data_IF_927293014897
#
_entry.id   IF_927293014897
#
_cell.length_a   1.000
_cell.length_b   1.000
_cell.length_c   1.000
_cell.angle_alpha   90.00
_cell.angle_beta   90.00
_cell.angle_gamma   90.00
#
_symmetry.space_group_name_H-M   'P 1'
#
loop_
_entity.id
_entity.type
_entity.pdbx_description
1 polymer ?
#
# COMPACT_ATOMS: atom_id res chain seq x y z
N UNK A 1 -10.35 8.78 48.41
CA UNK A 1 -9.94 8.69 46.92
C UNK A 1 -8.17 8.30 46.82
N UNK A 2 -7.54 7.21 46.28
CA UNK A 2 -6.13 7.02 46.23
C UNK A 2 -6.06 8.71 44.86
N UNK A 3 -4.29 8.65 44.76
CA UNK A 3 -4.05 9.39 43.84
C UNK A 3 -4.37 8.93 42.57
N UNK A 4 -4.44 9.19 41.19
CA UNK A 4 -4.20 8.74 39.90
C UNK A 4 -3.41 9.21 38.84
N UNK A 5 -2.33 8.07 38.19
CA UNK A 5 -1.34 9.09 37.24
C UNK A 5 -2.28 8.42 35.65
N UNK A 6 -2.03 9.46 35.06
CA UNK A 6 -2.50 9.16 33.67
C UNK A 6 -1.14 8.91 32.56
N UNK A 7 -0.68 7.48 32.11
CA UNK A 7 0.51 7.38 31.13
C UNK A 7 -0.11 8.15 29.71
N UNK A 8 0.82 8.85 29.16
CA UNK A 8 0.36 9.21 27.89
C UNK A 8 1.19 8.34 26.63
N UNK A 9 0.44 7.18 26.08
CA UNK A 9 0.55 6.34 24.95
C UNK A 9 0.96 6.86 23.61
N UNK A 10 1.76 7.80 23.43
CA UNK A 10 1.90 7.85 21.68
C UNK A 10 1.98 7.07 20.65
N UNK A 11 1.65 7.30 19.38
CA UNK A 11 1.54 6.31 18.36
C UNK A 11 2.50 6.54 18.09
N UNK A 12 3.95 5.65 18.58
CA UNK A 12 5.26 5.03 18.39
C UNK A 12 5.30 5.39 17.30
N UNK A 13 6.27 5.97 16.24
CA UNK A 13 6.57 5.46 14.83
C UNK A 13 7.78 4.75 15.42
N UNK A 14 7.08 3.21 14.80
CA UNK A 14 8.47 2.52 14.92
C UNK A 14 9.47 2.73 14.56
N UNK A 15 10.36 2.65 15.35
CA UNK A 15 11.98 3.52 14.71
C UNK A 15 12.20 2.41 13.31
N UNK A 16 12.99 3.11 12.28
CA UNK A 16 13.10 2.95 11.24
C UNK A 16 14.07 1.78 10.61
N UNK A 17 15.08 1.45 12.43
CA UNK A 17 15.97 0.23 11.95
C UNK A 17 15.38 -1.08 12.53
N UNK A 18 13.77 -1.01 12.92
CA UNK A 18 12.79 -2.38 13.72
C UNK A 18 12.32 -2.36 12.09
N UNK A 19 11.70 -1.39 11.54
CA UNK A 19 11.22 -1.79 10.06
C UNK A 19 12.11 -2.34 9.05
N UNK A 20 13.62 -2.07 9.21
CA UNK A 20 14.30 -2.38 8.45
C UNK A 20 15.02 -3.66 8.83
N UNK A 21 15.10 -4.20 9.70
CA UNK A 21 15.23 -5.61 10.21
C UNK A 21 14.07 -6.32 9.69
N UNK A 22 12.90 -6.12 9.58
CA UNK A 22 11.99 -6.72 9.37
C UNK A 22 11.59 -7.05 8.04
N UNK A 23 12.64 -6.43 7.06
CA UNK A 23 11.99 -5.99 5.93
C UNK A 23 11.09 -5.31 5.43
N UNK A 24 10.20 -4.64 6.39
CA UNK A 24 9.33 -4.00 6.18
C UNK A 24 9.38 -2.43 5.39
N UNK A 25 11.05 -2.03 5.50
CA UNK A 25 10.69 -0.48 4.37
C UNK A 25 11.38 -1.06 2.88
N UNK A 26 11.82 -2.09 2.70
CA UNK A 26 11.57 -2.39 1.13
C UNK A 26 10.36 -2.40 0.55
N UNK A 27 9.30 -3.01 1.35
CA UNK A 27 7.78 -2.94 0.93
C UNK A 27 7.14 -1.37 1.05
N UNK A 28 7.09 -1.12 1.84
CA UNK A 28 6.37 0.12 2.23
C UNK A 28 6.48 1.60 1.26
N UNK A 29 6.21 1.36 0.42
CA UNK A 29 5.52 2.34 -0.53
C UNK A 29 4.04 3.33 -0.10
N UNK A 30 4.06 3.03 1.13
CA UNK A 30 2.64 4.42 1.68
C UNK A 30 3.41 5.25 1.40
N UNK A 31 2.72 6.30 0.36
CA UNK A 31 3.29 7.82 -0.17
C UNK A 31 1.94 8.76 1.04
N UNK A 32 2.38 8.82 2.01
CA UNK A 32 1.31 9.67 2.76
C UNK A 32 1.19 11.10 1.87
N UNK A 33 0.73 11.21 1.32
CA UNK A 33 0.45 13.02 0.45
C UNK A 33 -1.30 13.22 1.07
N UNK A 34 -1.13 14.65 1.30
CA UNK A 34 -2.26 15.37 1.76
C UNK A 34 -3.57 14.46 1.69
N UNK A 35 -4.55 14.70 2.51
CA UNK A 35 -5.78 14.05 2.70
C UNK A 35 -6.86 14.19 1.64
N UNK A 36 -6.92 13.47 0.85
CA UNK A 36 -7.84 13.13 -0.42
C UNK A 36 -8.90 12.42 -0.06
N UNK A 37 -10.07 13.21 0.09
CA UNK A 37 -11.36 12.26 -0.12
C UNK A 37 -11.25 11.12 -1.23
N UNK A 38 -11.52 9.87 -0.66
CA UNK A 38 -11.08 8.93 -1.16
C UNK A 38 -11.64 8.34 -3.13
N UNK A 39 -13.17 9.26 -2.77
CA UNK A 39 -14.17 9.21 -4.01
C UNK A 39 -13.31 10.18 -5.34
N UNK A 40 -12.38 11.22 -4.28
CA UNK A 40 -11.50 11.92 -5.51
C UNK A 40 -10.19 11.30 -5.81
N UNK A 41 -9.79 10.57 -4.65
CA UNK A 41 -8.64 9.82 -5.23
C UNK A 41 -8.64 8.83 -6.29
N UNK A 42 -9.62 7.44 -6.07
CA UNK A 42 -10.56 7.22 -6.91
C UNK A 42 -10.75 7.84 -8.69
N UNK A 43 -11.20 9.30 -8.27
CA UNK A 43 -11.45 9.72 -9.95
C UNK A 43 -10.21 10.06 -11.21
N UNK A 44 -9.14 10.72 -9.44
CA UNK A 44 -7.90 10.99 -10.64
C UNK A 44 -7.68 10.23 -10.81
N UNK A 45 -7.04 8.67 -10.37
CA UNK A 45 -6.25 7.70 -10.46
C UNK A 45 -7.11 6.85 -11.73
N UNK A 46 -8.38 6.99 -11.56
CA UNK A 46 -9.01 6.72 -13.10
C UNK A 46 -8.83 7.71 -14.41
N UNK A 47 -9.02 9.15 -13.73
CA UNK A 47 -8.80 10.06 -15.05
C UNK A 47 -7.33 10.22 -15.39
N UNK A 48 -6.10 9.86 -14.56
CA UNK A 48 -4.56 9.49 -14.97
C UNK A 48 -4.50 8.39 -15.97
N UNK A 49 -5.12 7.14 -15.59
CA UNK A 49 -5.10 5.89 -16.39
C UNK A 49 -5.86 5.99 -17.68
N UNK A 50 -6.70 6.75 -17.69
CA UNK A 50 -7.41 6.75 -19.22
C UNK A 50 -6.65 8.05 -19.80
N UNK A 51 -6.23 8.97 -19.53
CA UNK A 51 -5.14 9.22 -20.38
C UNK A 51 -3.60 8.65 -20.71
N UNK A 52 -3.70 7.98 -20.11
CA UNK A 52 -2.07 7.19 -20.66
C UNK A 52 -2.69 5.93 -21.31
N UNK A 53 -4.00 5.43 -21.26
CA UNK A 53 -4.28 4.52 -22.29
C UNK A 53 -4.33 5.25 -23.77
N UNK A 54 -4.38 6.40 -23.56
CA UNK A 54 -4.41 7.78 -24.60
C UNK A 54 -3.34 7.82 -25.91
N UNK A 55 -2.53 7.56 -24.58
CA UNK A 55 -0.94 7.91 -25.42
C UNK A 55 -0.15 6.76 -25.58
N UNK A 56 -0.35 5.85 -26.65
CA UNK A 56 -0.01 4.61 -27.02
C UNK A 56 1.77 4.78 -26.36
N UNK A 57 2.28 3.32 -26.27
CA UNK A 57 3.30 2.89 -25.74
C UNK A 57 4.55 3.37 -26.55
N UNK A 58 5.06 4.65 -26.11
CA UNK A 58 6.20 5.06 -26.47
C UNK A 58 7.66 4.20 -26.25
N UNK A 59 8.30 3.84 -27.17
CA UNK A 59 9.27 2.84 -27.57
C UNK A 59 10.46 3.65 -26.24
N UNK A 60 10.98 3.25 -25.31
CA UNK A 60 11.94 3.00 -24.30
C UNK A 60 11.39 2.92 -22.81
N UNK A 61 10.29 1.84 -22.51
CA UNK A 61 10.41 1.24 -21.18
C UNK A 61 11.59 -0.36 -21.51
N UNK A 62 13.02 -0.14 -21.35
CA UNK A 62 13.92 -0.69 -20.14
C UNK A 62 13.15 -2.13 -19.54
N UNK A 63 13.67 -3.14 -19.71
CA UNK A 63 13.61 -4.62 -18.70
C UNK A 63 13.12 -3.64 -17.18
N UNK A 64 11.72 -3.35 -17.16
CA UNK A 64 11.64 -3.01 -15.77
C UNK A 64 10.95 -4.74 -15.01
N UNK A 65 11.87 -5.23 -14.28
CA UNK A 65 10.97 -6.57 -13.02
C UNK A 65 10.03 -5.84 -12.37
N UNK A 66 9.12 -7.13 -12.21
CA UNK A 66 8.17 -7.00 -11.39
C UNK A 66 7.31 -5.98 -10.93
N UNK A 67 6.99 -5.57 -11.58
CA UNK A 67 5.63 -4.00 -11.78
C UNK A 67 5.14 -3.69 -13.03
N UNK A 68 4.06 -4.64 -13.57
CA UNK A 68 3.35 -4.31 -14.48
C UNK A 68 1.59 -4.75 -14.04
N UNK A 69 0.70 -4.26 -13.50
CA UNK A 69 -0.99 -3.61 -13.00
C UNK A 69 -1.42 -4.64 -11.95
N UNK A 70 -1.13 -4.10 -10.80
CA UNK A 70 -1.50 -4.68 -9.25
C UNK A 70 -3.36 -5.08 -9.84
N UNK A 71 -3.99 -4.34 -11.07
CA UNK A 71 -5.27 -4.00 -11.03
C UNK A 71 -6.40 -5.70 -11.11
N UNK A 72 -5.25 -6.48 -11.87
CA UNK A 72 -5.78 -8.00 -11.94
C UNK A 72 -4.99 -9.18 -10.91
N UNK A 73 -4.31 -8.98 -10.38
CA UNK A 73 -3.16 -9.79 -9.89
C UNK A 73 -3.51 -10.97 -9.44
N UNK A 74 -5.07 -10.91 -8.74
CA UNK A 74 -5.44 -12.57 -8.27
C UNK A 74 -6.26 -13.09 -9.16
N UNK A 75 -6.55 -12.62 -10.31
CA UNK A 75 -7.35 -13.22 -11.59
C UNK A 75 -5.80 -13.76 -12.32
N UNK A 76 -5.19 -12.95 -12.73
CA UNK A 76 -4.74 -13.67 -13.51
C UNK A 76 -3.18 -14.77 -13.17
N UNK A 77 -2.63 -14.53 -11.75
CA UNK A 77 -1.92 -15.62 -11.27
C UNK A 77 -2.65 -16.80 -11.10
N UNK A 78 -3.99 -16.47 -10.39
CA UNK A 78 -5.34 -17.64 -10.40
C UNK A 78 -5.57 -18.19 -11.74
N UNK A 79 -5.36 -17.52 -12.59
CA UNK A 79 -5.72 -18.31 -14.20
C UNK A 79 -4.61 -18.81 -14.64
N UNK A 80 -3.27 -18.71 -14.17
CA UNK A 80 -2.02 -19.03 -14.92
C UNK A 80 -1.70 -20.59 -13.75
N UNK A 81 -2.52 -20.74 -12.48
CA UNK A 81 -1.87 -21.27 -11.59
C UNK A 81 -3.34 -22.93 -11.67
N UNK A 82 -4.05 -22.63 -12.28
CA UNK A 82 -5.15 -23.00 -12.56
C UNK A 82 -5.67 -23.87 -14.04
N UNK A 83 -4.70 -22.67 -14.55
CA UNK A 83 -5.12 -23.19 -16.15
C UNK A 83 -6.16 -22.48 -16.75
N UNK A 84 -7.20 -22.55 -15.42
CA UNK A 84 -8.73 -22.04 -16.10
C UNK A 84 -8.76 -20.54 -16.56
N UNK A 85 -9.22 -20.15 -17.97
CA UNK A 85 -9.20 -18.68 -17.92
C UNK A 85 -10.55 -17.82 -17.20
N UNK A 86 -9.42 -17.01 -16.26
CA UNK A 86 -10.49 -16.56 -15.06
C UNK A 86 -10.82 -14.54 -15.70
N UNK A 87 -11.69 -14.59 -17.15
CA UNK A 87 -11.77 -13.48 -18.08
C UNK A 87 -13.25 -13.46 -18.28
N UNK A 88 -13.75 -12.10 -18.47
CA UNK A 88 -14.72 -11.52 -18.97
C UNK A 88 -14.79 -11.61 -20.65
N UNK A 89 -16.44 -12.49 -20.96
CA UNK A 89 -16.43 -12.38 -22.56
C UNK A 89 -17.62 -11.67 -22.22
N UNK A 90 -17.18 -10.48 -23.21
CA UNK A 90 -18.17 -9.21 -23.65
C UNK A 90 -18.68 -9.01 -24.95
N UNK A 91 -20.15 -9.57 -25.35
CA UNK A 91 -20.40 -9.03 -27.05
C UNK A 91 -20.63 -7.69 -27.13
N UNK A 92 -20.09 -7.60 -28.06
CA UNK A 92 -19.68 -6.17 -28.55
C UNK A 92 -21.17 -5.56 -29.78
N UNK A 93 -21.75 -4.45 -28.93
CA UNK A 93 -22.84 -4.04 -29.70
C UNK A 93 -22.71 -3.76 -31.21
N UNK A 94 -21.43 -3.70 -31.94
CA UNK A 94 -21.50 -3.57 -33.42
C UNK A 94 -20.40 -4.31 -33.39
N UNK A 95 -19.91 -5.62 -34.37
CA UNK A 95 -18.62 -6.07 -35.43
C UNK A 95 -17.58 -5.05 -34.99
N UNK A 96 -16.55 -5.04 -34.82
CA UNK A 96 -15.37 -4.44 -35.17
C UNK A 96 -14.83 -5.37 -35.86
N UNK A 97 -14.11 -4.60 -36.89
CA UNK A 97 -13.17 -5.26 -38.13
C UNK A 97 -11.78 -4.64 -37.81
N UNK A 98 -10.80 -5.63 -37.12
CA UNK A 98 -9.34 -6.05 -36.78
C UNK A 98 -8.53 -6.70 -38.16
N UNK A 99 -7.88 -5.66 -38.43
CA UNK A 99 -6.79 -5.87 -39.44
C UNK A 99 -5.41 -6.74 -38.70
N UNK A 100 -5.24 -7.80 -38.76
CA UNK A 100 -3.96 -7.98 -37.68
C UNK A 100 -2.72 -8.89 -39.04
N UNK A 101 -1.96 -9.09 -39.13
CA UNK A 101 -1.27 -9.78 -39.58
C UNK A 101 -1.14 -11.26 -39.07
N UNK A 102 -1.52 -12.20 -39.44
CA UNK A 102 -1.35 -13.68 -39.63
C UNK A 102 -0.39 -14.67 -40.18
N UNK A 103 0.26 -15.61 -39.56
CA UNK A 103 1.42 -16.62 -40.05
C UNK A 103 0.53 -17.71 -40.15
N UNK A 104 0.59 -18.49 -40.78
CA UNK A 104 0.23 -19.72 -41.03
C UNK A 104 1.22 -20.78 -41.95
N UNK A 105 1.65 -21.58 -40.92
CA UNK A 105 2.76 -22.69 -41.51
C UNK A 105 1.53 -23.76 -42.78
N UNK A 106 2.30 -24.32 -43.05
CA UNK A 106 2.01 -25.59 -44.38
C UNK A 106 2.09 -26.50 -43.36
N UNK A 107 1.14 -27.14 -42.67
CA UNK A 107 1.17 -28.38 -41.37
C UNK A 107 1.40 -29.77 -42.59
N UNK A 108 1.36 -29.85 -43.56
CA UNK A 108 1.51 -30.89 -44.59
C UNK A 108 3.25 -31.10 -44.48
N UNK A 109 3.79 -29.65 -45.55
CA UNK A 109 4.90 -29.43 -45.71
C UNK A 109 5.89 -29.61 -44.39
N UNK A 110 5.42 -29.04 -43.26
CA UNK A 110 6.57 -28.79 -41.98
C UNK A 110 6.90 -30.33 -41.21
N UNK A 111 5.79 -30.78 -41.58
CA UNK A 111 5.82 -32.98 -40.45
C UNK A 111 7.20 -32.95 -41.15
N UNK A 112 7.02 -33.75 -42.52
CA UNK A 112 8.28 -34.11 -43.10
C UNK A 112 9.54 -33.73 -42.68
N UNK A 113 9.44 -32.16 -43.00
CA UNK A 113 10.38 -31.50 -43.20
C UNK A 113 11.46 -31.15 -42.09
N UNK A 114 10.02 -30.69 -40.77
CA UNK A 114 10.75 -30.53 -39.33
C UNK A 114 10.45 -31.21 -38.69
N UNK A 115 10.10 -32.50 -38.65
CA UNK A 115 10.15 -33.72 -37.87
C UNK A 115 9.60 -33.69 -36.27
N UNK A 116 10.79 -33.55 -35.69
CA UNK A 116 10.82 -33.18 -33.75
C UNK A 116 10.46 -31.79 -33.38
N UNK A 117 11.31 -31.04 -34.47
CA UNK A 117 11.42 -29.41 -34.29
C UNK A 117 10.16 -28.76 -34.71
N UNK A 118 8.92 -29.54 -35.44
CA UNK A 118 7.83 -28.61 -36.03
C UNK A 118 6.83 -28.10 -34.97
N UNK A 119 6.94 -28.81 -33.80
CA UNK A 119 6.00 -28.52 -32.42
C UNK A 119 6.72 -27.50 -32.29
N UNK A 120 8.23 -27.07 -31.73
CA UNK A 120 8.73 -26.26 -31.05
C UNK A 120 8.39 -24.68 -31.76
N UNK A 121 8.76 -25.25 -33.62
CA UNK A 121 8.33 -23.74 -34.23
C UNK A 121 7.27 -23.40 -34.37
N UNK A 122 5.85 -24.31 -34.24
CA UNK A 122 4.76 -23.80 -34.48
C UNK A 122 4.37 -23.31 -33.01
N UNK A 123 5.21 -23.46 -32.29
CA UNK A 123 4.28 -22.75 -31.45
C UNK A 123 5.29 -21.53 -31.07
N UNK A 124 6.61 -21.13 -31.73
CA UNK A 124 7.34 -19.30 -31.78
C UNK A 124 6.47 -19.17 -32.90
N UNK A 125 6.20 -19.69 -33.85
CA UNK A 125 5.56 -18.39 -34.60
C UNK A 125 3.88 -18.18 -34.03
N UNK A 126 3.36 -18.94 -33.96
CA UNK A 126 1.73 -18.61 -32.81
C UNK A 126 2.58 -17.53 -32.03
N UNK A 127 3.63 -17.68 -31.30
CA UNK A 127 3.87 -16.97 -30.34
C UNK A 127 4.73 -15.10 -30.56
N UNK A 128 4.75 -15.41 -31.90
CA UNK A 128 4.70 -13.44 -32.60
C UNK A 128 3.89 -12.58 -32.84
N UNK A 129 4.61 -11.24 -32.13
CA UNK A 129 4.05 -10.31 -32.08
C UNK A 129 3.56 -9.39 -33.61
N UNK A 130 2.38 -8.66 -33.30
CA UNK A 130 1.93 -7.64 -34.39
C UNK A 130 3.30 -6.65 -35.77
N UNK A 131 4.33 -6.27 -35.00
CA UNK A 131 5.26 -5.50 -35.52
C UNK A 131 6.31 -6.64 -35.96
N UNK A 132 6.96 -7.68 -35.27
CA UNK A 132 7.59 -8.70 -36.00
C UNK A 132 6.93 -9.11 -37.17
N UNK A 133 5.96 -9.94 -37.20
CA UNK A 133 4.94 -10.60 -38.27
C UNK A 133 5.09 -8.87 -39.54
N UNK A 134 4.75 -7.71 -39.58
CA UNK A 134 4.63 -6.68 -40.30
C UNK A 134 6.29 -6.90 -41.16
N UNK A 135 7.42 -7.09 -39.93
CA UNK A 135 8.71 -6.77 -40.63
C UNK A 135 8.55 -8.19 -41.25
N UNK A 136 8.39 -9.30 -41.30
CA UNK A 136 8.38 -10.79 -41.44
C UNK A 136 7.75 -10.95 -42.63
N UNK A 137 6.70 -10.32 -43.07
CA UNK A 137 5.72 -10.54 -44.04
C UNK A 137 6.17 -9.65 -45.30
N UNK A 138 7.21 -8.69 -45.29
CA UNK A 138 7.74 -7.85 -45.92
C UNK A 138 9.37 -8.37 -46.21
N UNK A 139 10.09 -9.16 -45.30
CA UNK A 139 11.17 -9.95 -45.51
C UNK A 139 10.64 -11.29 -46.88
N UNK A 140 9.68 -11.99 -45.93
CA UNK A 140 9.35 -13.23 -47.10
C UNK A 140 8.79 -12.82 -48.39
N UNK A 141 8.20 -11.28 -49.02
CA UNK A 141 7.80 -11.01 -49.60
C UNK A 141 9.58 -10.74 -50.93
N UNK A 142 10.44 -9.96 -50.29
CA UNK A 142 11.60 -9.87 -51.14
C UNK A 142 12.38 -10.89 -50.82
N UNK A 143 12.43 -11.64 -49.96
CA UNK A 143 13.92 -12.79 -50.36
C UNK A 143 13.54 -14.74 -50.11
N UNK A 144 11.97 -14.45 -50.17
CA UNK A 144 11.24 -15.94 -50.29
C UNK A 144 11.86 -17.02 -49.18
N UNK A 145 12.37 -16.43 -48.33
CA UNK A 145 13.02 -16.80 -47.01
C UNK A 145 13.02 -15.83 -46.04
N UNK A 146 12.72 -16.42 -44.70
CA UNK A 146 13.07 -15.65 -43.38
C UNK A 146 13.60 -16.55 -42.41
N UNK A 147 14.50 -16.24 -41.70
CA UNK A 147 14.69 -16.64 -40.36
C UNK A 147 13.88 -16.28 -39.01
N UNK A 148 14.12 -17.24 -38.44
CA UNK A 148 12.97 -16.78 -37.18
C UNK A 148 14.16 -17.28 -35.79
N UNK A 149 14.24 -17.10 -35.05
CA UNK A 149 14.64 -17.30 -33.55
C UNK A 149 13.91 -17.64 -32.89
N UNK A 150 14.57 -19.09 -32.44
CA UNK A 150 13.92 -20.38 -31.82
C UNK A 150 14.55 -20.78 -30.39
N UNK A 151 14.11 -21.22 -29.98
CA UNK A 151 14.26 -21.64 -28.30
C UNK A 151 15.63 -23.26 -29.03
N UNK A 152 16.65 -24.02 -28.73
CA UNK A 152 17.48 -24.60 -28.90
C UNK A 152 16.82 -26.11 -29.86
N UNK A 153 16.84 -25.93 -30.79
CA UNK A 153 16.74 -27.33 -31.72
C UNK A 153 16.87 -28.38 -31.32
N UNK A 154 16.59 -29.54 -31.67
CA UNK A 154 16.85 -31.21 -31.73
C UNK A 154 18.38 -30.80 -32.23
N UNK A 155 19.00 -29.95 -33.12
CA UNK A 155 20.36 -30.49 -33.53
C UNK A 155 21.46 -28.94 -33.18
N UNK A 156 20.90 -28.53 -32.15
CA UNK A 156 21.38 -27.22 -31.17
C UNK A 156 21.41 -25.74 -32.07
N UNK A 157 20.67 -25.70 -32.87
CA UNK A 157 20.39 -24.30 -33.89
C UNK A 157 19.28 -23.29 -33.09
N UNK A 158 19.86 -22.11 -32.81
CA UNK A 158 18.69 -21.26 -32.12
C UNK A 158 17.81 -20.72 -33.08
N UNK A 159 18.04 -21.09 -34.45
CA UNK A 159 17.00 -20.06 -35.90
C UNK A 159 16.62 -21.08 -36.89
N UNK A 160 15.57 -21.00 -37.20
CA UNK A 160 15.11 -21.69 -38.17
C UNK A 160 14.77 -20.37 -39.70
N UNK A 161 15.05 -21.27 -40.80
CA UNK A 161 14.60 -20.59 -42.06
C UNK A 161 13.54 -21.52 -42.78
N UNK A 162 12.64 -20.35 -42.83
CA UNK A 162 11.00 -20.96 -43.65
C UNK A 162 10.93 -20.04 -44.66
N UNK A 163 10.57 -21.03 -45.87
CA UNK A 163 10.46 -20.52 -47.18
C UNK A 163 9.06 -19.94 -47.83
N UNK A 164 9.22 -19.34 -48.49
CA UNK A 164 7.56 -18.56 -48.46
C UNK A 164 6.42 -19.95 -49.07
N UNK A 165 6.65 -21.12 -49.13
CA UNK A 165 5.73 -22.48 -49.41
C UNK A 165 5.73 -22.92 -47.82
N UNK A 166 6.55 -22.73 -47.23
CA UNK A 166 6.35 -23.57 -45.48
C UNK A 166 5.67 -22.01 -44.30
N UNK A 167 5.67 -20.97 -44.79
CA UNK A 167 5.12 -20.00 -43.89
C UNK A 167 4.39 -18.79 -44.90
N UNK A 168 3.07 -18.80 -44.80
CA UNK A 168 2.69 -17.54 -45.43
C UNK A 168 2.13 -16.58 -44.24
N UNK A 169 2.33 -15.34 -44.55
CA UNK A 169 2.26 -14.57 -43.49
C UNK A 169 1.13 -13.47 -44.46
N UNK A 170 -0.06 -13.36 -43.96
CA UNK A 170 -0.69 -12.20 -44.79
C UNK A 170 -1.80 -11.21 -43.81
N UNK A 171 -1.81 -10.04 -44.39
CA UNK A 171 -3.24 -9.28 -43.01
C UNK A 171 -4.51 -10.05 -43.19
N UNK A 172 -5.22 -9.98 -42.36
CA UNK A 172 -6.24 -11.09 -42.43
C UNK A 172 -7.40 -9.75 -41.79
N UNK A 173 -8.54 -9.52 -42.21
CA UNK A 173 -9.39 -8.92 -41.67
C UNK A 173 -10.73 -9.66 -41.14
N UNK A 174 -10.65 -10.01 -40.06
CA UNK A 174 -11.47 -10.79 -39.00
C UNK A 174 -12.47 -9.25 -38.35
N UNK A 175 -13.90 -10.16 -38.52
CA UNK A 175 -14.59 -9.28 -37.25
C UNK A 175 -15.14 -9.78 -36.08
N UNK A 176 -14.97 -9.33 -35.29
CA UNK A 176 -14.93 -9.16 -33.91
C UNK A 176 -16.07 -9.05 -33.86
N UNK A 177 -17.27 -9.78 -32.92
CA UNK A 177 -17.80 -9.61 -31.94
C UNK A 177 -17.96 -9.31 -30.92
N UNK A 178 -16.78 -9.87 -30.41
CA UNK A 178 -16.89 -10.40 -28.33
C UNK A 178 -15.47 -9.57 -28.24
N UNK A 179 -15.58 -8.90 -26.98
CA UNK A 179 -14.22 -8.27 -26.55
C UNK A 179 -13.83 -9.41 -25.16
N UNK A 180 -12.98 -9.78 -25.27
CA UNK A 180 -12.32 -9.87 -23.96
C UNK A 180 -11.29 -9.62 -23.04
N UNK A 181 -11.69 -9.60 -21.77
CA UNK A 181 -10.50 -9.64 -20.68
C UNK A 181 -10.58 -9.37 -19.49
N UNK A 182 -9.37 -9.33 -18.79
CA UNK A 182 -9.96 -9.74 -17.29
C UNK A 182 -10.44 -8.48 -16.33
N UNK A 183 -10.95 -8.52 -15.76
CA UNK A 183 -11.61 -7.43 -14.76
C UNK A 183 -10.70 -7.32 -14.30
N UNK A 184 -10.64 -5.56 -13.58
CA UNK A 184 -10.11 -4.45 -12.72
C UNK A 184 -10.71 -5.07 -11.67
N UNK A 185 -10.20 -5.64 -10.40
CA UNK A 185 -11.13 -5.41 -9.14
C UNK A 185 -10.59 -4.46 -8.23
N UNK A 186 -12.06 -3.59 -7.97
CA UNK A 186 -12.22 -2.83 -6.98
C UNK A 186 -11.94 -3.96 -5.20
N UNK A 187 -10.95 -3.32 -4.49
CA UNK A 187 -11.17 -4.48 -3.23
C UNK A 187 -11.25 -2.84 -2.15
N UNK A 188 -12.43 -2.91 -1.54
CA UNK A 188 -13.00 -1.97 -0.12
C UNK A 188 -12.66 -2.92 1.05
N UNK A 189 -11.87 -3.11 1.60
CA UNK A 189 -11.77 -3.92 2.98
C UNK A 189 -11.66 -2.95 4.11
N UNK A 190 -13.06 -3.25 5.40
CA UNK A 190 -12.88 -2.88 6.30
C UNK A 190 -13.08 -3.56 8.08
N UNK A 191 -11.86 -2.98 8.28
CA UNK A 191 -11.46 -3.98 9.39
C UNK A 191 -12.25 -3.47 10.72
N UNK A 192 -13.45 -4.54 10.69
CA UNK A 192 -14.48 -4.55 11.49
C UNK A 192 -14.45 -4.00 13.48
N UNK A 193 -12.65 -4.83 13.97
CA UNK A 193 -11.96 -4.47 14.94
C UNK A 193 -11.64 -2.82 15.09
N UNK A 194 -11.48 -2.49 14.24
CA UNK A 194 -11.31 -0.68 14.43
C UNK A 194 -12.35 -0.25 14.30
N UNK A 195 -13.11 -0.65 13.60
CA UNK A 195 -14.59 0.14 13.26
C UNK A 195 -15.06 0.13 14.45
N UNK A 196 -15.15 -0.87 15.85
CA UNK A 196 -15.72 -0.78 16.89
C UNK A 196 -15.23 0.25 17.74
N UNK A 197 -13.96 -0.28 17.82
CA UNK A 197 -13.01 0.68 18.38
C UNK A 197 -13.20 2.03 18.74
N UNK A 198 -13.27 2.77 17.35
CA UNK A 198 -13.89 4.11 17.16
C UNK A 198 -15.05 3.92 17.60
N UNK A 199 -16.29 3.15 17.60
CA UNK A 199 -17.80 3.67 17.87
C UNK A 199 -17.40 3.82 19.49
N UNK A 200 -16.90 2.45 20.28
CA UNK A 200 -17.15 2.18 21.63
C UNK A 200 -15.95 3.54 22.36
N UNK A 201 -14.91 4.27 21.51
CA UNK A 201 -14.53 5.54 21.89
C UNK A 201 -14.99 6.76 21.48
N UNK A 202 -15.83 7.01 20.47
CA UNK A 202 -16.46 8.06 20.19
C UNK A 202 -18.14 8.02 21.21
N UNK A 203 -18.28 6.92 22.07
CA UNK A 203 -19.43 6.47 22.95
C UNK A 203 -18.90 6.48 24.27
N UNK A 204 -17.50 6.73 24.59
CA UNK A 204 -17.14 7.24 26.23
C UNK A 204 -17.47 8.14 26.67
N UNK A 205 -17.53 7.38 27.99
CA UNK A 205 -18.14 8.85 28.83
C UNK A 205 -18.36 8.27 30.53
N UNK A 206 -17.48 9.04 31.05
CA UNK A 206 -17.28 8.98 32.53
C UNK A 206 -18.53 9.92 33.36
N UNK A 207 -18.52 8.98 34.39
CA UNK A 207 -19.10 9.87 35.82
C UNK A 207 -18.92 11.28 36.20
N UNK A 208 -19.85 11.87 36.49
CA UNK A 208 -19.24 13.05 37.12
C UNK A 208 -18.39 12.81 38.43
N UNK A 209 -17.39 13.76 38.72
CA UNK A 209 -16.75 13.33 40.02
C UNK A 209 -14.90 12.44 39.61
N UNK A 210 -14.86 12.22 38.64
CA UNK A 210 -13.64 11.09 38.20
C UNK A 210 -13.05 12.03 37.41
N UNK A 211 -11.96 12.97 37.50
CA UNK A 211 -11.05 14.44 36.55
C UNK A 211 -10.27 13.14 35.81
N UNK A 212 -9.97 12.21 36.52
CA UNK A 212 -8.94 10.92 35.31
C UNK A 212 -9.68 10.58 34.25
N UNK A 213 -10.95 10.43 34.44
CA UNK A 213 -11.46 9.58 33.36
C UNK A 213 -11.91 10.76 32.52
N UNK A 214 -12.04 12.16 33.08
CA UNK A 214 -12.47 13.18 32.24
C UNK A 214 -11.43 13.81 31.30
N UNK A 215 -10.09 13.62 32.20
CA UNK A 215 -8.94 14.12 31.49
C UNK A 215 -8.65 12.85 30.17
N UNK A 216 -8.64 11.89 30.33
CA UNK A 216 -8.07 11.04 29.65
C UNK A 216 -8.98 10.97 28.35
N UNK A 217 -10.43 11.24 28.72
CA UNK A 217 -11.67 11.35 27.40
C UNK A 217 -11.39 12.34 26.34
N UNK A 218 -11.00 13.88 27.44
CA UNK A 218 -10.38 15.16 26.49
C UNK A 218 -9.16 14.62 25.20
N UNK A 219 -7.70 14.24 26.13
CA UNK A 219 -6.84 13.97 25.71
C UNK A 219 -7.12 13.02 24.40
N UNK A 220 -8.07 12.36 24.67
CA UNK A 220 -8.54 11.05 23.68
C UNK A 220 -9.21 11.79 22.12
N UNK A 221 -10.26 12.61 22.64
CA UNK A 221 -10.59 13.70 21.67
C UNK A 221 -9.41 14.24 20.77
N UNK A 222 -8.70 14.95 21.52
CA UNK A 222 -7.36 15.68 20.84
C UNK A 222 -6.27 14.36 19.77
N UNK A 223 -6.38 13.27 19.83
CA UNK A 223 -6.01 12.30 19.08
C UNK A 223 -4.81 11.42 19.83
N UNK A 224 -4.72 12.43 21.37
CA UNK A 224 -3.53 11.75 21.98
C UNK A 224 -3.94 10.40 23.13
N UNK A 225 -2.74 9.50 22.40
CA UNK A 225 -3.28 7.78 23.10
C UNK A 225 -2.74 8.60 25.05
N UNK A 226 -3.63 7.89 25.93
CA UNK A 226 -3.43 7.35 27.13
C UNK A 226 -3.76 6.42 28.01
N UNK A 227 -3.30 6.10 28.80
CA UNK A 227 -3.44 5.41 29.96
C UNK A 227 -3.72 5.21 31.35
N UNK A 228 -4.70 4.81 31.82
CA UNK A 228 -4.44 5.25 33.62
C UNK A 228 -3.72 4.06 34.60
N UNK A 229 -3.09 4.88 35.08
CA UNK A 229 -2.54 3.76 36.10
C UNK A 229 -3.39 3.73 37.73
N UNK A 230 -3.73 3.11 37.21
CA UNK A 230 -4.95 3.50 38.83
C UNK A 230 -4.79 1.99 39.91
N UNK A 231 -2.83 1.59 39.81
CA UNK A 231 -2.87 0.80 40.68
C UNK A 231 -2.85 1.31 42.30
N UNK A 232 -2.63 0.46 43.46
CA UNK A 232 -2.70 0.88 44.77
C UNK A 232 -1.43 1.35 45.06
N UNK A 233 -0.04 1.53 43.59
CA UNK A 233 0.92 1.72 44.28
C UNK A 233 1.31 3.11 44.47
N UNK A 234 2.28 3.39 45.32
CA UNK A 234 3.26 4.85 45.39
C UNK A 234 3.19 5.53 44.01
N UNK A 235 2.99 6.83 44.03
CA UNK A 235 3.51 7.17 42.46
C UNK A 235 4.53 7.36 42.23
N UNK A 236 5.75 7.43 42.93
CA UNK A 236 7.27 7.11 42.38
C UNK A 236 7.24 5.55 41.74
N UNK A 237 6.38 4.77 41.86
CA UNK A 237 6.54 3.19 41.65
C UNK A 237 5.62 3.31 40.34
N UNK A 238 4.49 3.60 40.25
CA UNK A 238 3.86 4.17 39.29
C UNK A 238 4.93 4.70 38.29
N UNK A 239 5.69 6.25 38.37
CA UNK A 239 6.46 6.41 37.58
C UNK A 239 7.15 5.32 37.25
N UNK A 240 8.24 4.95 37.95
CA UNK A 240 9.26 3.72 37.73
C UNK A 240 9.06 2.98 36.93
N UNK A 241 7.50 2.23 36.88
CA UNK A 241 6.84 1.60 36.27
C UNK A 241 6.89 2.30 34.34
N UNK A 242 6.18 3.41 34.18
CA UNK A 242 5.88 3.89 33.34
C UNK A 242 7.19 4.54 32.45
N UNK A 243 8.30 4.50 33.10
CA UNK A 243 9.63 5.36 32.75
C UNK A 243 10.35 3.74 32.17
N UNK A 244 10.03 2.66 32.63
CA UNK A 244 10.74 0.97 31.73
C UNK A 244 9.75 0.66 30.98
N UNK A 245 8.65 1.48 30.66
CA UNK A 245 8.00 0.76 29.22
C UNK A 245 7.94 2.26 28.44
N UNK A 246 8.72 3.54 28.85
CA UNK A 246 9.21 4.35 27.50
C UNK A 246 8.01 5.54 27.78
N UNK A 247 7.08 5.11 28.71
CA UNK A 247 5.77 6.61 28.80
C UNK A 247 6.63 7.87 28.67
N UNK A 248 6.94 8.63 27.65
CA UNK A 248 7.16 10.22 27.43
C UNK A 248 6.93 11.06 28.62
N UNK A 249 5.59 11.20 28.71
CA UNK A 249 5.23 12.38 29.88
C UNK A 249 4.20 11.48 30.96
N UNK A 250 4.15 12.14 32.20
CA UNK A 250 3.42 11.40 33.04
C UNK A 250 2.07 12.72 33.62
N UNK A 251 0.99 12.55 33.73
CA UNK A 251 -0.23 13.21 34.55
C UNK A 251 -0.51 12.49 35.51
N UNK A 252 0.04 13.63 36.40
CA UNK A 252 -0.53 13.25 37.86
C UNK A 252 -1.90 13.99 38.32
N UNK A 253 -2.81 13.61 39.04
CA UNK A 253 -4.18 14.58 39.53
C UNK A 253 -4.10 13.81 40.76
N UNK A 254 -3.79 14.77 41.72
CA UNK A 254 -3.92 14.80 43.36
C UNK A 254 -5.22 15.61 44.04
N UNK A 255 -5.10 15.98 45.36
CA UNK A 255 -6.11 16.10 46.07
C UNK A 255 -6.87 17.50 45.64
N UNK A 256 -5.22 17.74 45.72
CA UNK A 256 -5.42 19.32 45.25
C UNK A 256 -6.10 19.75 43.54
N UNK A 257 -5.48 19.12 42.75
CA UNK A 257 -6.57 18.97 41.46
C UNK A 257 -7.80 19.25 41.81
N UNK A 258 -8.56 18.48 42.65
CA UNK A 258 -10.09 18.82 42.85
C UNK A 258 -10.46 20.33 43.39
N UNK A 259 -9.17 20.78 44.25
CA UNK A 259 -9.68 22.30 44.64
C UNK A 259 -9.17 23.65 43.61
N UNK A 260 -8.19 23.49 43.04
CA UNK A 260 -7.65 24.22 42.12
C UNK A 260 -7.62 24.32 41.01
N UNK A 261 -8.18 22.90 40.00
CA UNK A 261 -8.38 22.22 38.40
C UNK A 261 -6.90 22.33 38.16
N UNK A 262 -5.69 22.39 39.11
CA UNK A 262 -4.41 22.41 38.65
C UNK A 262 -3.88 20.46 38.28
N UNK A 263 -3.07 20.46 37.50
CA UNK A 263 -2.46 19.39 37.43
C UNK A 263 -1.27 19.19 36.94
N UNK A 264 -0.44 18.20 37.40
CA UNK A 264 1.15 18.35 37.53
C UNK A 264 1.94 17.39 36.35
N UNK A 265 2.25 17.68 35.40
CA UNK A 265 3.08 17.64 33.99
C UNK A 265 4.83 17.10 34.53
N UNK A 266 4.36 15.61 34.35
CA UNK A 266 5.87 14.95 34.35
C UNK A 266 7.02 15.03 32.97
N UNK A 267 7.93 15.52 33.13
CA UNK A 267 8.92 14.73 31.74
C UNK A 267 9.93 13.06 32.61
N UNK A 268 9.55 12.22 31.55
CA UNK A 268 10.28 11.11 31.99
C UNK A 268 11.51 11.17 32.30
N UNK A 269 12.50 11.96 30.81
CA UNK A 269 14.12 11.73 30.75
C UNK A 269 14.54 12.44 32.12
N UNK A 270 14.19 13.94 32.16
CA UNK A 270 14.48 14.93 33.54
C UNK A 270 14.24 14.35 34.39
N UNK A 271 12.73 13.71 34.68
CA UNK A 271 11.81 13.95 35.70
C UNK A 271 11.96 14.83 36.38
N UNK A 272 11.61 15.86 36.41
CA UNK A 272 11.12 16.89 36.48
C UNK A 272 9.87 17.00 36.42
N UNK A 273 9.25 18.28 36.82
CA UNK A 273 7.70 18.62 37.14
C UNK A 273 7.21 19.89 36.79
N UNK A 274 6.13 20.56 36.32
CA UNK A 274 5.55 21.42 36.19
C UNK A 274 4.08 21.22 36.46
N UNK A 275 3.30 22.40 37.74
CA UNK A 275 2.02 22.24 37.70
C UNK A 275 1.43 23.70 37.15
N UNK A 276 0.16 23.42 36.74
CA UNK A 276 -0.46 24.64 35.41
C UNK A 276 -1.94 24.27 35.80
N UNK A 277 -2.67 24.71 35.52
CA UNK A 277 -4.10 24.46 35.07
C UNK A 277 -4.28 23.07 33.99
N UNK A 278 -5.17 22.64 34.18
CA UNK A 278 -5.41 21.13 33.31
C UNK A 278 -5.52 22.06 31.27
N UNK A 279 -6.10 22.46 31.28
CA UNK A 279 -6.01 23.64 29.97
C UNK A 279 -4.61 23.86 29.35
N UNK A 280 -3.77 24.19 30.52
CA UNK A 280 -2.24 24.95 30.04
C UNK A 280 -1.57 23.69 29.63
N UNK A 281 -1.78 22.54 30.53
CA UNK A 281 -0.84 21.25 30.52
C UNK A 281 -1.53 20.39 29.14
N UNK A 282 -2.43 20.31 29.10
CA UNK A 282 -3.17 19.68 27.61
C UNK A 282 -2.68 20.45 26.27
N UNK A 283 -2.34 21.78 26.76
CA UNK A 283 -1.96 22.68 25.51
C UNK A 283 -0.49 22.36 25.19
N UNK A 284 0.05 22.17 26.62
CA UNK A 284 1.75 22.22 26.48
C UNK A 284 1.83 20.31 25.83
N UNK A 285 1.25 19.79 26.29
CA UNK A 285 1.08 17.87 25.60
C UNK A 285 0.76 17.75 24.33
N UNK A 286 -0.01 18.58 23.70
CA UNK A 286 -0.83 19.11 22.51
C UNK A 286 0.37 19.41 21.59
N UNK A 287 0.91 20.53 22.28
CA UNK A 287 2.20 21.07 21.15
C UNK A 287 3.29 20.20 21.08
N UNK A 288 4.03 19.57 22.24
CA UNK A 288 4.83 18.76 22.56
C UNK A 288 4.31 17.42 21.36
N UNK A 289 3.33 16.97 21.09
CA UNK A 289 3.37 15.44 20.23
C UNK A 289 2.97 16.04 18.67
N UNK A 290 3.10 17.39 18.80
CA UNK A 290 2.77 17.80 17.39
C UNK A 290 4.31 18.13 17.03
N UNK A 291 5.43 18.38 17.87
CA UNK A 291 6.84 18.80 18.05
C UNK A 291 6.68 20.45 17.56
N UNK A 292 5.91 21.25 18.14
CA UNK A 292 5.69 22.46 18.24
C UNK A 292 6.20 23.00 19.42
N UNK A 293 6.73 22.24 20.23
CA UNK A 293 6.97 22.67 21.62
C UNK A 293 8.26 21.62 22.32
N UNK A 294 9.27 21.70 22.64
CA UNK A 294 10.10 21.34 23.18
C UNK A 294 9.85 21.32 25.08
N UNK A 295 10.07 19.73 26.13
CA UNK A 295 10.23 19.90 27.09
C UNK A 295 10.47 21.38 28.40
N UNK A 296 11.72 22.06 27.62
CA UNK A 296 12.66 23.12 28.04
C UNK A 296 11.99 23.94 27.99
N UNK A 297 10.93 24.17 26.50
CA UNK A 297 10.23 25.05 26.68
C UNK A 297 8.78 25.73 27.35
N UNK A 298 8.70 24.11 27.62
CA UNK A 298 7.43 24.23 28.52
C UNK A 298 7.61 24.15 30.15
N UNK A 299 9.15 23.64 30.64
CA UNK A 299 9.16 24.02 31.88
C UNK A 299 9.55 25.57 31.88
N UNK A 300 9.91 26.58 31.06
CA UNK A 300 10.21 27.69 31.33
C UNK A 300 9.16 28.38 31.56
N UNK A 301 8.00 28.28 30.77
CA UNK A 301 6.60 28.70 30.65
C UNK A 301 5.70 28.54 31.99
N UNK A 302 6.13 27.14 32.34
CA UNK A 302 4.83 26.75 33.26
C UNK A 302 5.38 26.78 34.72
N UNK A 303 5.10 26.95 35.85
CA UNK A 303 5.65 26.76 37.19
C UNK A 303 6.32 25.24 37.68
N UNK A 304 7.03 25.60 37.89
CA UNK A 304 7.66 24.18 38.77
C UNK A 304 7.16 24.15 39.68
N UNK A 305 7.35 22.65 39.56
CA UNK A 305 6.53 21.50 41.07
C UNK A 305 7.66 20.99 41.76
N UNK A 306 7.66 21.35 43.24
CA UNK A 306 9.25 20.86 43.82
C UNK A 306 8.39 20.20 45.17
N UNK A 307 6.84 19.49 44.84
CA UNK A 307 6.63 18.76 46.04
C UNK A 307 5.61 19.49 46.78
N UNK A 308 4.66 18.89 47.43
CA UNK A 308 4.12 19.79 48.42
C UNK A 308 4.74 19.87 49.98
N UNK A 309 4.63 21.04 50.20
CA UNK A 309 5.46 21.73 51.72
C UNK A 309 4.72 20.99 52.66
N UNK A 310 5.42 19.72 53.81
CA UNK A 310 4.90 19.22 54.69
C UNK A 310 3.98 20.21 55.38
#
# INVERSE_FOLDING_TARGET
>A
MEENMLELDCTVITPELVLKTSGHVDKFADWMWDYLRADHLVENVLKARIERGTKGLTKNSAKLDGGTAADAYDLTVHSAYTGSPLIVKEALSKPVKVEEWQATLDKKLIGPRLKKDAKVIQSVVEALDQPTLERLALEVAEKGIVSIDTPALGDGRTSVELSKELLTIAKVTRAQNTRVYTPNVIEPSFGIGRILYCVLKQTYWHRPGDEARALSARLHSLGISNIADSSSASIGKRYARNDELGTPLGITINFDTVKDGSVTLRDRDSTSQVRASEDGVVQAIKNMVNGMETWEEVSKRLPAFVGQAE
#
